data_IF_370787099386
#
_entry.id   IF_370787099386
#
_cell.length_a   1.000
_cell.length_b   1.000
_cell.length_c   1.000
_cell.angle_alpha   90.00
_cell.angle_beta   90.00
_cell.angle_gamma   90.00
#
_symmetry.space_group_name_H-M   'P 1'
#
loop_
_entity.id
_entity.type
_entity.pdbx_description
1 polymer ?
#
# COMPACT_ATOMS: atom_id res chain seq x y z
N UNK A 1 -6.94 29.46 -10.84
CA UNK A 1 -5.46 28.62 -10.02
C UNK A 1 -5.90 27.94 -9.73
N UNK A 2 -4.62 27.02 -11.05
CA UNK A 2 -4.21 25.45 -11.06
C UNK A 2 -3.21 24.85 -10.20
N UNK A 3 -2.98 24.43 -9.40
CA UNK A 3 -2.12 23.81 -8.65
C UNK A 3 -1.73 22.57 -9.41
N UNK A 4 -0.79 21.69 -9.20
CA UNK A 4 -0.24 20.48 -9.44
C UNK A 4 0.75 19.92 -8.92
N UNK A 5 0.94 19.04 -8.07
CA UNK A 5 2.20 18.75 -6.77
C UNK A 5 2.56 17.34 -7.20
N UNK A 6 3.78 16.73 -7.28
CA UNK A 6 4.22 15.50 -7.09
C UNK A 6 4.96 14.81 -5.91
N UNK A 7 5.17 13.87 -5.54
CA UNK A 7 5.83 13.33 -4.24
C UNK A 7 6.38 12.35 -4.92
N UNK A 8 7.77 12.11 -4.47
CA UNK A 8 8.42 10.83 -4.72
C UNK A 8 8.77 10.53 -3.10
N UNK A 9 9.21 9.57 -3.03
CA UNK A 9 9.73 8.65 -1.47
C UNK A 9 9.93 7.26 -1.46
N UNK A 10 10.92 6.76 -0.29
CA UNK A 10 10.97 5.61 -0.26
C UNK A 10 10.29 4.90 0.77
N UNK A 11 10.28 3.47 1.10
CA UNK A 11 9.00 3.29 2.27
C UNK A 11 9.90 3.77 3.31
N UNK A 12 9.11 4.22 4.29
CA UNK A 12 9.67 4.32 5.87
C UNK A 12 10.06 3.11 6.43
N UNK A 13 11.77 3.43 6.74
CA UNK A 13 12.05 2.47 7.82
C UNK A 13 11.59 2.79 9.17
N UNK A 14 11.17 3.55 9.66
CA UNK A 14 10.72 3.38 10.92
C UNK A 14 9.60 2.82 10.94
N UNK A 15 8.67 2.97 10.22
CA UNK A 15 7.34 2.02 10.45
C UNK A 15 7.93 0.57 9.54
N UNK A 16 8.93 0.20 9.09
CA UNK A 16 9.22 -1.12 8.62
C UNK A 16 9.71 -1.71 9.96
N UNK A 17 10.67 -0.88 10.88
CA UNK A 17 11.19 -1.43 11.83
C UNK A 17 9.81 -1.82 12.59
N UNK A 18 9.36 -0.93 13.14
CA UNK A 18 8.46 -1.40 13.80
C UNK A 18 7.20 -2.25 13.77
N UNK A 19 7.15 -2.79 12.37
CA UNK A 19 6.06 -3.73 12.03
C UNK A 19 7.37 -5.38 12.21
N UNK A 20 7.96 -4.81 11.72
CA UNK A 20 9.14 -6.45 11.86
C UNK A 20 9.74 -6.90 13.51
N UNK A 21 9.59 -5.70 14.24
CA UNK A 21 10.13 -5.66 15.85
C UNK A 21 8.62 -6.39 16.37
N UNK A 22 7.29 -6.26 15.52
CA UNK A 22 6.23 -7.41 16.15
C UNK A 22 6.28 -8.31 15.35
N UNK A 23 7.49 -9.16 14.90
CA UNK A 23 7.31 -10.31 14.18
C UNK A 23 6.65 -10.36 12.75
N UNK A 24 6.01 -9.23 12.24
CA UNK A 24 5.44 -9.65 10.89
C UNK A 24 7.44 -9.78 9.92
N UNK A 25 7.01 -10.49 8.90
CA UNK A 25 8.21 -10.95 7.50
C UNK A 25 8.13 -8.96 6.91
N UNK A 26 9.10 -9.24 6.16
CA UNK A 26 10.09 -7.86 5.80
C UNK A 26 9.14 -7.75 4.65
N UNK A 27 8.71 -9.19 4.14
CA UNK A 27 7.73 -8.78 3.03
C UNK A 27 6.45 -8.42 3.00
N UNK A 28 5.80 -9.09 4.22
CA UNK A 28 4.62 -8.73 4.93
C UNK A 28 4.84 -7.12 5.15
N UNK A 29 5.67 -6.96 5.84
CA UNK A 29 5.80 -5.19 6.00
C UNK A 29 5.89 -4.54 5.37
N UNK A 30 6.61 -4.52 4.12
CA UNK A 30 6.50 -3.89 3.00
C UNK A 30 5.30 -3.80 2.56
N UNK A 31 4.22 -5.24 1.68
CA UNK A 31 3.07 -5.10 1.63
C UNK A 31 1.92 -4.28 1.65
N UNK A 32 2.17 -4.18 4.06
CA UNK A 32 1.11 -3.57 4.39
C UNK A 32 1.19 -1.84 4.38
N UNK A 33 2.82 -1.68 4.22
CA UNK A 33 2.94 -0.48 3.85
C UNK A 33 2.34 0.40 2.83
N UNK A 34 2.59 -0.37 1.52
CA UNK A 34 2.50 -0.21 0.57
C UNK A 34 0.61 -0.26 0.14
N UNK A 35 0.12 -1.35 1.08
CA UNK A 35 -1.12 -0.89 0.89
C UNK A 35 -1.92 0.12 1.41
N UNK A 36 -1.46 -0.02 2.77
CA UNK A 36 -1.71 1.79 3.03
C UNK A 36 -1.45 2.43 2.53
N UNK A 37 -0.35 2.80 1.99
CA UNK A 37 -0.29 4.12 1.29
C UNK A 37 -1.27 4.61 -0.02
N UNK A 38 -1.88 3.32 -0.50
CA UNK A 38 -2.73 3.20 -1.63
C UNK A 38 -4.67 3.66 -1.23
N UNK A 39 -4.18 3.26 0.44
CA UNK A 39 -5.51 2.95 0.77
C UNK A 39 -6.68 4.36 0.81
N UNK A 40 -6.04 5.56 0.96
CA UNK A 40 -6.99 6.48 1.11
C UNK A 40 -7.94 7.10 -0.72
N UNK A 41 -6.20 6.80 -1.47
CA UNK A 41 -6.55 6.76 -3.04
C UNK A 41 -7.61 5.80 -3.35
N UNK A 42 -7.80 4.56 -2.65
CA UNK A 42 -8.82 3.84 -3.38
C UNK A 42 -9.85 3.83 -2.23
N UNK A 43 -10.37 4.44 -1.37
CA UNK A 43 -11.58 4.79 -0.44
C UNK A 43 -11.81 6.15 -0.86
N UNK A 44 -11.60 6.65 -2.22
CA UNK A 44 -12.33 7.99 -3.14
C UNK A 44 -13.12 6.71 -3.97
N UNK A 45 -13.14 5.90 -4.53
CA UNK A 45 -13.41 5.64 -5.23
C UNK A 45 -15.13 4.90 -4.82
N UNK A 46 -16.30 5.30 -5.16
CA UNK A 46 -17.39 5.33 -4.68
C UNK A 46 -18.01 3.79 -4.93
N UNK A 47 -17.86 3.47 -6.16
CA UNK A 47 -18.12 1.82 -6.55
C UNK A 47 -17.28 0.81 -5.17
N UNK A 48 -17.90 0.21 -4.61
CA UNK A 48 -17.88 -0.72 -3.80
C UNK A 48 -16.94 -1.92 -4.10
N UNK A 49 -17.67 -2.48 -5.37
CA UNK A 49 -17.33 -3.38 -6.18
C UNK A 49 -15.87 -3.61 -7.28
N UNK A 50 -15.99 -2.68 -8.03
CA UNK A 50 -15.14 -1.61 -8.71
C UNK A 50 -13.81 -1.73 -7.20
N UNK A 51 -13.85 -0.66 -5.89
CA UNK A 51 -13.19 -0.74 -5.05
C UNK A 51 -12.35 -1.93 -4.60
N UNK A 52 -13.29 -3.04 -4.29
CA UNK A 52 -13.06 -4.54 -4.17
C UNK A 52 -12.16 -5.20 -4.86
N UNK A 53 -12.49 -5.06 -6.55
CA UNK A 53 -11.79 -5.44 -7.28
C UNK A 53 -10.16 -5.22 -7.49
N UNK A 54 -9.96 -3.76 -6.98
CA UNK A 54 -8.90 -2.95 -7.14
C UNK A 54 -8.27 -3.49 -5.85
N UNK A 55 -8.71 -3.59 -4.93
CA UNK A 55 -7.85 -4.61 -3.52
C UNK A 55 -7.45 -5.69 -4.10
N UNK A 56 -8.18 -6.65 -4.73
CA UNK A 56 -8.22 -7.84 -4.49
C UNK A 56 -6.88 -7.80 -5.72
N UNK A 57 -7.08 -7.10 -7.09
CA UNK A 57 -5.78 -7.37 -7.51
C UNK A 57 -4.41 -6.70 -7.22
N UNK A 58 -4.13 -5.87 -6.53
CA UNK A 58 -3.53 -5.01 -5.81
C UNK A 58 -2.93 -6.35 -4.68
N UNK A 59 -3.37 -7.04 -4.01
CA UNK A 59 -3.05 -7.82 -3.17
C UNK A 59 -2.01 -9.17 -3.88
N UNK A 60 -3.31 -9.55 -4.80
CA UNK A 60 -2.51 -11.10 -6.42
C UNK A 60 -1.44 -10.23 -6.76
N UNK A 61 -1.50 -9.15 -6.59
CA UNK A 61 0.17 -8.49 -7.87
C UNK A 61 1.32 -8.64 -6.61
N UNK A 62 1.21 -7.67 -5.16
CA UNK A 62 1.92 -7.88 -4.62
C UNK A 62 2.69 -9.54 -4.14
N UNK A 63 1.36 -10.79 -4.00
CA UNK A 63 1.85 -11.75 -3.36
C UNK A 63 2.72 -12.40 -4.62
N UNK A 64 2.61 -11.77 -5.93
CA UNK A 64 3.35 -12.66 -7.42
C UNK A 64 5.52 -12.16 -7.10
N UNK A 65 5.26 -10.99 -6.49
CA UNK A 65 6.40 -9.91 -6.08
C UNK A 65 6.88 -10.19 -4.91
N UNK A 66 6.13 -11.03 -3.82
CA UNK A 66 7.09 -11.44 -2.53
C UNK A 66 8.24 -12.10 -3.24
N UNK A 67 9.60 -12.06 -2.80
CA UNK A 67 10.97 -12.81 -3.40
C UNK A 67 10.59 -13.88 -2.67
#
# INVERSE_FOLDING_TARGET
>A
KCSHGSTTGAIDETALFYLRSRGVTREDAVALLVLSFLADAIDEIEDEGLKDEIVARLEAWLSRHRG
#
